data_IF_891771589027
#
_entry.id   IF_891771589027
#
_cell.length_a   1.000
_cell.length_b   1.000
_cell.length_c   1.000
_cell.angle_alpha   90.00
_cell.angle_beta   90.00
_cell.angle_gamma   90.00
#
_symmetry.space_group_name_H-M   'P 1'
#
loop_
_entity.id
_entity.type
_entity.pdbx_description
1 polymer ?
#
# COMPACT_ATOMS: atom_id res chain seq x y z
N UNK A 1 -1.83 -23.91 3.73
CA UNK A 1 -2.41 -23.72 2.31
C UNK A 1 -4.06 -23.65 2.16
N UNK A 2 -4.50 -22.47 1.83
CA UNK A 2 -6.15 -22.26 2.33
C UNK A 2 -6.64 -22.88 0.86
N UNK A 3 -7.75 -23.90 1.31
CA UNK A 3 -8.76 -24.59 -0.22
C UNK A 3 -10.11 -23.61 0.00
N UNK A 4 -9.40 -22.94 -1.07
CA UNK A 4 -10.64 -21.97 -1.18
C UNK A 4 -11.60 -22.74 -1.84
N UNK A 5 -11.47 -23.41 -2.56
CA UNK A 5 -12.32 -24.32 -3.65
C UNK A 5 -13.61 -25.26 -2.35
N UNK A 6 -12.96 -25.68 -1.57
CA UNK A 6 -13.70 -26.26 -0.15
C UNK A 6 -14.15 -25.18 0.69
N UNK A 7 -13.70 -24.35 0.73
CA UNK A 7 -14.79 -22.94 1.33
C UNK A 7 -15.57 -22.18 0.54
N UNK A 8 -15.76 -22.41 -0.82
CA UNK A 8 -16.56 -21.79 -1.89
C UNK A 8 -17.78 -23.21 -1.40
N UNK A 9 -17.33 -24.11 -2.05
CA UNK A 9 -18.18 -25.05 -1.42
C UNK A 9 -19.69 -25.63 -0.10
N UNK A 10 -18.50 -25.07 0.91
CA UNK A 10 -19.51 -25.50 1.88
C UNK A 10 -20.41 -23.68 2.17
N UNK A 11 -19.44 -22.93 1.73
CA UNK A 11 -20.60 -21.77 2.16
C UNK A 11 -22.08 -21.64 1.76
N UNK A 12 -22.67 -21.46 2.72
CA UNK A 12 -24.33 -21.38 2.95
C UNK A 12 -24.08 -19.83 2.84
N UNK A 13 -25.49 -19.09 2.14
CA UNK A 13 -25.78 -17.57 2.22
C UNK A 13 -27.21 -17.49 3.33
N UNK A 14 -26.83 -16.45 4.37
CA UNK A 14 -27.21 -16.27 5.50
C UNK A 14 -27.25 -14.45 5.68
N UNK A 15 -28.13 -13.97 6.41
CA UNK A 15 -28.47 -12.80 6.88
C UNK A 15 -27.48 -12.24 7.40
N UNK A 16 -26.46 -12.49 8.09
CA UNK A 16 -25.60 -12.40 8.74
C UNK A 16 -24.06 -11.38 8.24
N UNK A 17 -23.91 -10.62 8.93
CA UNK A 17 -22.89 -9.84 8.39
C UNK A 17 -21.34 -10.00 9.14
N UNK A 18 -19.92 -9.83 8.58
CA UNK A 18 -18.62 -9.62 9.28
C UNK A 18 -18.00 -8.73 8.97
N UNK A 19 -17.74 -8.02 10.16
CA UNK A 19 -17.21 -6.71 10.72
C UNK A 19 -15.61 -7.04 10.81
N UNK A 20 -15.10 -6.88 10.16
CA UNK A 20 -13.13 -7.04 10.51
C UNK A 20 -13.52 -5.43 10.69
N UNK A 21 -12.60 -5.12 11.92
CA UNK A 21 -12.33 -4.33 12.29
C UNK A 21 -10.78 -4.32 12.56
N UNK A 22 -9.74 -3.55 12.35
CA UNK A 22 -8.40 -3.08 12.64
C UNK A 22 -8.10 -2.11 13.10
N UNK A 23 -7.73 -2.34 14.30
CA UNK A 23 -7.01 -1.02 14.91
C UNK A 23 -5.47 -1.61 14.77
N UNK A 24 -4.89 -1.00 13.68
CA UNK A 24 -3.43 -1.24 13.30
C UNK A 24 -2.29 -0.13 14.47
N UNK A 25 -1.60 -1.41 14.93
CA UNK A 25 -0.20 -1.03 16.04
C UNK A 25 -1.53 -0.89 17.29
N UNK A 26 -1.98 -1.13 17.50
CA UNK A 26 -2.53 -1.21 18.82
C UNK A 26 -1.94 -1.43 20.12
N UNK A 27 -1.09 -2.16 19.95
CA UNK A 27 -0.08 -2.87 21.07
C UNK A 27 0.78 -2.00 20.83
N UNK A 28 1.52 -2.11 22.49
CA UNK A 28 2.36 -0.71 22.47
C UNK A 28 3.20 -1.13 23.76
N UNK A 29 4.36 -0.07 23.87
CA UNK A 29 5.23 -0.18 25.06
C UNK A 29 5.05 0.57 26.01
N UNK A 30 5.35 0.23 27.37
CA UNK A 30 5.17 1.10 28.55
C UNK A 30 6.46 2.47 28.75
N UNK A 31 6.24 3.52 28.90
CA UNK A 31 6.99 4.98 28.93
C UNK A 31 8.36 4.86 29.88
N UNK A 32 8.25 3.72 30.90
CA UNK A 32 9.28 3.36 32.06
C UNK A 32 8.97 1.83 32.31
N UNK A 33 9.99 1.24 32.56
CA UNK A 33 10.07 -0.18 33.10
C UNK A 33 9.04 -0.43 34.01
N UNK A 34 8.20 -1.40 33.83
CA UNK A 34 7.09 -1.62 34.93
C UNK A 34 5.67 -1.28 34.92
N UNK A 35 5.91 0.08 34.19
CA UNK A 35 4.88 0.55 33.77
C UNK A 35 3.84 0.09 32.85
N UNK A 36 2.43 1.11 32.65
CA UNK A 36 1.39 0.34 31.22
C UNK A 36 1.58 0.76 30.33
N UNK A 37 1.12 0.15 29.10
CA UNK A 37 1.43 0.46 27.82
C UNK A 37 0.39 1.75 27.40
N UNK A 38 0.15 1.45 26.44
CA UNK A 38 -1.48 3.03 25.58
C UNK A 38 -2.48 2.36 26.05
N UNK A 39 -2.54 0.65 25.64
CA UNK A 39 -3.53 -0.01 25.44
C UNK A 39 -3.96 -0.10 27.32
N UNK A 40 -3.16 -0.39 28.35
CA UNK A 40 -3.67 -0.78 29.52
C UNK A 40 -3.69 0.62 30.25
N UNK A 41 -3.69 1.78 29.43
CA UNK A 41 -3.77 2.95 29.90
C UNK A 41 -5.20 3.60 29.41
N UNK A 42 -5.41 3.20 28.16
CA UNK A 42 -6.52 3.93 27.55
C UNK A 42 -8.25 3.46 27.89
N UNK A 43 -8.84 3.75 28.38
CA UNK A 43 -10.35 3.65 28.90
C UNK A 43 -10.81 3.07 27.86
N UNK A 44 -10.94 1.42 27.62
CA UNK A 44 -11.98 0.98 26.30
C UNK A 44 -13.08 -0.09 26.68
N UNK A 45 -13.65 0.14 27.52
CA UNK A 45 -14.84 -0.15 28.27
C UNK A 45 -15.59 -1.14 27.30
N UNK A 46 -16.13 -0.32 25.79
CA UNK A 46 -16.35 -1.46 24.85
C UNK A 46 -15.80 -2.27 24.38
N UNK A 47 -14.15 -2.27 23.91
CA UNK A 47 -13.44 -3.15 23.45
C UNK A 47 -13.34 -4.45 25.18
N UNK A 48 -13.16 -4.21 25.84
CA UNK A 48 -13.47 -4.98 27.21
C UNK A 48 -14.44 -5.85 27.21
N UNK A 49 -15.68 -5.61 26.83
CA UNK A 49 -16.96 -6.09 27.04
C UNK A 49 -16.78 -7.38 26.26
N UNK A 50 -16.80 -6.83 24.24
CA UNK A 50 -16.07 -7.59 23.87
C UNK A 50 -15.14 -9.01 23.97
N UNK A 51 -14.17 -8.76 23.99
CA UNK A 51 -13.07 -9.35 24.72
C UNK A 51 -13.44 -10.34 25.51
N UNK A 52 -14.60 -10.22 26.69
CA UNK A 52 -15.61 -10.85 27.68
C UNK A 52 -16.01 -11.70 27.01
N UNK A 53 -16.65 -11.33 26.10
CA UNK A 53 -17.92 -12.00 25.54
C UNK A 53 -17.42 -12.94 24.44
N UNK A 54 -16.58 -12.84 23.84
CA UNK A 54 -15.74 -13.14 22.64
C UNK A 54 -14.71 -13.86 22.84
N UNK A 55 -14.22 -14.83 21.70
CA UNK A 55 -13.06 -15.46 21.82
C UNK A 55 -11.72 -14.67 21.81
N UNK A 56 -10.78 -14.91 22.21
CA UNK A 56 -9.27 -13.94 22.23
C UNK A 56 -8.44 -14.86 21.65
N UNK A 57 -7.71 -14.31 20.85
CA UNK A 57 -6.54 -15.37 20.07
C UNK A 57 -5.47 -14.47 19.11
N UNK A 58 -4.40 -15.29 18.64
CA UNK A 58 -3.37 -14.50 17.74
C UNK A 58 -3.18 -15.15 16.64
N UNK A 59 -2.86 -14.59 15.69
CA UNK A 59 -2.82 -15.09 14.18
C UNK A 59 -1.67 -14.85 13.86
N UNK A 60 -1.06 -15.61 12.99
CA UNK A 60 0.41 -15.49 12.13
C UNK A 60 -0.02 -14.94 10.81
N UNK A 61 -0.29 -13.69 10.43
CA UNK A 61 -0.23 -13.64 8.73
C UNK A 61 0.37 -14.13 7.62
N UNK A 62 1.56 -14.54 8.01
CA UNK A 62 2.23 -15.16 7.01
C UNK A 62 3.09 -16.53 7.64
N UNK A 63 4.24 -16.70 8.20
CA UNK A 63 4.57 -17.72 8.95
C UNK A 63 5.35 -17.33 9.94
N UNK A 64 5.62 -18.30 10.75
CA UNK A 64 6.30 -18.28 12.25
C UNK A 64 7.95 -17.32 11.60
N UNK A 65 8.25 -16.51 12.28
CA UNK A 65 9.70 -15.95 12.08
C UNK A 65 9.67 -14.98 11.49
N UNK A 66 8.56 -14.95 10.80
CA UNK A 66 8.22 -13.77 9.22
C UNK A 66 7.72 -12.71 9.54
N UNK A 67 8.21 -11.76 10.20
CA UNK A 67 8.19 -10.05 10.00
C UNK A 67 6.69 -9.67 8.98
N UNK A 68 5.73 -9.71 8.89
CA UNK A 68 5.06 -9.58 7.15
C UNK A 68 4.91 -8.12 7.40
N UNK A 69 5.68 -7.47 6.34
CA UNK A 69 5.31 -6.05 5.75
C UNK A 69 3.40 -6.11 5.25
N UNK A 70 3.02 -4.87 5.34
CA UNK A 70 1.53 -4.32 5.71
C UNK A 70 0.53 -5.15 4.42
N UNK A 71 1.41 -5.44 3.14
CA UNK A 71 0.51 -5.54 1.68
C UNK A 71 0.27 -7.65 2.38
N UNK A 72 1.41 -8.45 2.64
CA UNK A 72 1.18 -9.49 2.80
C UNK A 72 0.75 -9.82 4.50
N UNK A 73 0.73 -8.93 5.32
CA UNK A 73 -0.15 -9.08 6.80
C UNK A 73 -1.67 -9.18 6.24
N UNK A 74 -2.16 -8.04 5.79
CA UNK A 74 -3.48 -7.59 5.51
C UNK A 74 -4.22 -8.99 4.11
N UNK A 75 -3.13 -9.37 3.45
CA UNK A 75 -3.16 -10.49 2.56
C UNK A 75 -3.67 -11.91 3.46
N UNK A 76 -3.25 -12.00 4.15
CA UNK A 76 -2.93 -13.35 5.64
C UNK A 76 -4.58 -12.80 6.23
N UNK A 77 -4.51 -11.38 6.51
CA UNK A 77 -6.31 -11.30 7.24
C UNK A 77 -7.32 -11.72 6.48
N UNK A 78 -7.16 -11.09 5.17
CA UNK A 78 -7.97 -11.71 4.52
C UNK A 78 -8.28 -12.98 3.83
N UNK A 79 -7.58 -13.88 4.29
CA UNK A 79 -7.56 -15.49 3.75
C UNK A 79 -7.02 -15.50 2.11
N UNK A 80 -6.14 -14.61 2.08
CA UNK A 80 -4.85 -15.25 0.76
C UNK A 80 -3.83 -15.45 0.81
N UNK A 81 -3.13 -16.48 0.65
CA UNK A 81 -1.65 -16.74 0.99
C UNK A 81 -0.49 -15.97 0.52
N UNK A 82 -0.10 -15.25 1.35
CA UNK A 82 0.75 -13.87 0.92
C UNK A 82 2.14 -14.21 -0.04
N UNK A 83 2.39 -15.87 0.22
CA UNK A 83 3.72 -16.78 0.06
C UNK A 83 2.87 -16.71 -1.67
N UNK A 84 2.02 -17.25 -2.05
CA UNK A 84 1.16 -17.48 -3.69
C UNK A 84 1.06 -15.79 -4.05
N UNK A 85 0.01 -15.23 -3.26
CA UNK A 85 -0.22 -13.73 -4.15
C UNK A 85 0.86 -12.86 -3.37
N UNK A 86 2.03 -12.53 -4.60
CA UNK A 86 2.64 -11.64 -4.27
C UNK A 86 2.30 -9.96 -4.98
N UNK A 87 2.21 -9.21 -4.39
CA UNK A 87 1.45 -7.48 -4.56
C UNK A 87 3.09 -6.55 -4.76
N UNK A 88 3.26 -6.33 -5.57
CA UNK A 88 4.12 -5.43 -5.38
C UNK A 88 4.31 -4.00 -5.47
N UNK A 89 4.67 -3.49 -4.48
CA UNK A 89 4.68 -1.94 -4.07
C UNK A 89 3.80 -1.57 -5.23
N UNK A 90 4.65 -0.64 -6.36
CA UNK A 90 4.08 -0.34 -7.55
C UNK A 90 2.59 -0.25 -7.67
N UNK A 91 2.23 -1.84 -7.91
CA UNK A 91 0.70 -1.40 -7.74
C UNK A 91 -0.44 -1.50 -7.00
N UNK A 92 0.46 -2.07 -5.24
CA UNK A 92 -0.21 -1.22 -3.90
C UNK A 92 -0.65 0.17 -4.24
N UNK A 93 0.67 0.89 -4.43
CA UNK A 93 0.47 2.34 -4.22
C UNK A 93 -0.35 2.94 -5.50
N UNK A 94 -0.01 2.51 -6.76
CA UNK A 94 -0.88 2.83 -7.70
C UNK A 94 -2.77 2.53 -7.63
N UNK A 95 -3.02 2.17 -7.39
CA UNK A 95 -4.59 1.11 -6.53
C UNK A 95 -4.95 1.70 -5.11
N UNK A 96 -3.78 2.50 -4.40
CA UNK A 96 -3.87 3.24 -3.27
C UNK A 96 -4.51 4.49 -3.52
N UNK A 97 -4.00 5.34 -4.41
CA UNK A 97 -4.53 6.12 -4.96
C UNK A 97 -5.67 6.80 -5.82
N UNK A 98 -6.16 5.13 -6.21
CA UNK A 98 -7.62 5.58 -6.74
C UNK A 98 -7.16 5.01 -8.42
N UNK A 99 -5.85 4.56 -8.59
CA UNK A 99 -5.46 4.61 -10.31
C UNK A 99 -6.02 3.33 -10.47
N UNK A 100 -6.66 2.73 -11.32
CA UNK A 100 -7.06 1.75 -11.87
C UNK A 100 -6.02 0.59 -13.11
N UNK A 101 -5.49 -0.13 -12.19
CA UNK A 101 -4.65 -0.83 -13.00
C UNK A 101 -5.92 -2.02 -13.97
N UNK A 102 -5.01 -1.34 -15.71
CA UNK A 102 -5.48 -2.51 -16.30
C UNK A 102 -4.40 -3.66 -16.67
N UNK A 103 -4.94 -4.58 -17.71
CA UNK A 103 -4.29 -5.88 -17.61
C UNK A 103 -2.64 -5.39 -18.33
N UNK A 104 -2.32 -4.60 -19.14
CA UNK A 104 -1.50 -4.60 -19.57
C UNK A 104 -0.56 -3.15 -18.64
N UNK A 105 -0.93 -3.06 -17.23
CA UNK A 105 -0.06 -1.60 -16.89
C UNK A 105 1.19 -2.35 -16.07
N UNK A 106 2.06 -1.65 -16.05
CA UNK A 106 3.07 -2.52 -14.63
C UNK A 106 3.74 -0.93 -14.31
N UNK A 107 3.25 -1.19 -12.82
CA UNK A 107 2.94 0.12 -11.56
C UNK A 107 4.60 0.03 -11.05
N UNK A 108 5.16 1.33 -10.84
CA UNK A 108 6.28 1.45 -10.30
C UNK A 108 6.28 2.98 -9.17
N UNK A 109 6.69 2.51 -7.54
CA UNK A 109 6.99 3.59 -7.14
C UNK A 109 8.00 4.43 -7.42
N UNK A 110 8.03 5.39 -7.17
CA UNK A 110 9.11 6.59 -7.09
C UNK A 110 8.97 7.31 -5.89
N UNK A 111 10.50 7.68 -5.67
CA UNK A 111 10.84 7.82 -4.95
C UNK A 111 11.93 9.17 -5.54
N UNK A 112 11.26 10.47 -5.16
CA UNK A 112 12.33 11.35 -5.50
C UNK A 112 13.19 11.54 -4.34
N UNK A 113 14.84 11.89 -5.11
CA UNK A 113 15.83 11.90 -4.13
C UNK A 113 16.79 13.11 -4.29
N UNK A 114 17.94 13.51 -3.34
CA UNK A 114 19.02 14.62 -4.28
C UNK A 114 19.97 13.72 -4.40
N UNK A 115 20.67 14.76 -5.90
CA UNK A 115 21.93 13.92 -6.51
C UNK A 115 22.54 15.00 -5.67
N UNK A 116 23.75 15.14 -6.07
CA UNK A 116 25.13 16.15 -6.26
C UNK A 116 25.48 15.98 -7.85
N UNK A 117 26.55 16.67 -7.74
CA UNK A 117 26.76 17.56 -9.23
C UNK A 117 27.42 15.65 -9.79
N UNK A 118 28.34 15.19 -9.21
CA UNK A 118 28.51 14.34 -9.70
C UNK A 118 27.26 13.07 -10.13
N UNK A 119 25.99 12.96 -9.97
CA UNK A 119 24.84 12.48 -9.94
C UNK A 119 24.93 11.44 -8.77
N UNK A 120 25.42 11.40 -7.86
CA UNK A 120 25.39 10.59 -6.56
C UNK A 120 24.14 10.83 -5.53
N UNK A 121 23.59 9.83 -4.79
CA UNK A 121 22.46 10.44 -3.91
C UNK A 121 23.16 10.83 -3.16
N UNK A 122 22.40 11.71 -2.48
CA UNK A 122 23.13 13.05 -1.36
C UNK A 122 21.63 12.56 -0.39
N UNK A 123 20.94 12.48 -0.87
CA UNK A 123 19.15 11.93 0.05
C UNK A 123 18.52 11.30 -0.72
N UNK A 124 18.10 10.24 -0.24
CA UNK A 124 17.46 9.38 -0.99
C UNK A 124 15.70 9.35 -0.79
N UNK A 125 15.77 10.98 0.11
CA UNK A 125 14.19 11.17 0.04
C UNK A 125 13.76 12.46 -0.06
N UNK A 126 15.07 13.34 -0.87
CA UNK A 126 14.58 14.24 -1.21
C UNK A 126 14.20 15.38 -0.23
N UNK A 127 14.94 15.59 0.98
CA UNK A 127 14.55 16.15 2.05
C UNK A 127 13.21 16.06 2.77
N UNK A 128 12.38 14.76 2.61
CA UNK A 128 10.97 15.07 2.59
C UNK A 128 9.99 16.21 2.26
N UNK A 129 10.41 16.73 1.30
CA UNK A 129 9.48 17.84 0.73
C UNK A 129 8.24 17.78 0.59
N UNK A 130 7.68 18.93 1.25
CA UNK A 130 6.15 19.13 0.91
C UNK A 130 5.47 18.04 -0.02
N UNK A 131 3.83 17.94 0.51
CA UNK A 131 3.16 16.86 -0.84
C UNK A 131 3.13 17.97 -1.53
N UNK A 132 2.86 19.06 -1.26
CA UNK A 132 2.19 20.34 -2.46
C UNK A 132 3.70 20.15 -3.40
N UNK A 133 5.09 20.45 -2.42
CA UNK A 133 6.11 20.65 -3.73
C UNK A 133 6.22 19.15 -4.85
N UNK A 134 5.83 18.46 -4.27
CA UNK A 134 6.06 16.93 -4.77
C UNK A 134 5.04 16.71 -6.05
N UNK A 135 3.54 17.60 -5.60
CA UNK A 135 2.73 17.36 -6.49
C UNK A 135 3.04 18.01 -7.79
N UNK A 136 3.45 19.55 -7.42
CA UNK A 136 4.14 20.61 -8.34
C UNK A 136 5.34 19.84 -9.15
N UNK A 137 6.43 19.06 -8.86
CA UNK A 137 7.18 18.04 -9.34
C UNK A 137 6.79 17.20 -10.84
N UNK A 138 5.70 16.45 -9.48
CA UNK A 138 5.22 15.28 -10.69
C UNK A 138 3.91 16.11 -11.70
N UNK A 139 3.46 17.35 -11.82
CA UNK A 139 2.74 17.90 -12.62
C UNK A 139 4.00 17.73 -13.51
N UNK A 140 5.07 18.43 -13.35
CA UNK A 140 6.16 18.62 -13.98
C UNK A 140 6.54 16.95 -15.46
N UNK A 141 6.56 15.97 -14.68
CA UNK A 141 6.53 14.79 -15.32
C UNK A 141 5.88 14.29 -15.90
N UNK A 142 4.36 14.71 -16.03
CA UNK A 142 3.73 14.62 -16.96
C UNK A 142 3.94 14.80 -18.59
N UNK A 143 4.83 15.64 -18.70
CA UNK A 143 5.39 15.98 -19.85
C UNK A 143 6.06 14.85 -20.52
N UNK A 144 6.60 13.83 -19.54
CA UNK A 144 7.80 12.15 -20.12
C UNK A 144 6.56 11.59 -21.13
N UNK A 145 6.82 11.24 -22.46
CA UNK A 145 6.10 10.45 -23.63
C UNK A 145 7.43 9.08 -23.44
N UNK A 146 7.39 7.95 -23.72
CA UNK A 146 7.78 6.76 -23.62
C UNK A 146 7.12 6.24 -24.90
N UNK A 147 8.14 5.90 -26.58
CA UNK A 147 7.68 5.45 -27.15
C UNK A 147 7.11 4.09 -27.19
N UNK A 148 6.16 3.78 -27.69
CA UNK A 148 4.83 2.69 -27.65
C UNK A 148 4.75 2.29 -26.21
N UNK A 149 4.43 3.06 -25.54
CA UNK A 149 3.68 3.01 -23.94
C UNK A 149 2.94 4.60 -23.90
N UNK A 150 1.66 4.16 -23.09
CA UNK A 150 1.81 5.27 -22.29
C UNK A 150 2.03 5.58 -20.86
N UNK A 151 2.34 7.00 -20.41
CA UNK A 151 2.79 7.05 -19.20
C UNK A 151 2.12 7.78 -17.91
N UNK A 152 1.87 7.14 -16.95
CA UNK A 152 0.91 8.35 -16.11
C UNK A 152 1.80 8.38 -15.05
N UNK A 153 2.00 9.64 -14.54
CA UNK A 153 2.73 9.87 -13.39
C UNK A 153 1.55 10.67 -12.46
N UNK A 154 1.37 9.67 -10.69
CA UNK A 154 0.40 10.28 -9.79
C UNK A 154 1.73 10.97 -8.54
N UNK A 155 0.97 11.89 -7.86
CA UNK A 155 1.63 11.91 -6.57
C UNK A 155 1.27 11.04 -5.98
N UNK A 156 1.54 11.08 -4.27
CA UNK A 156 1.63 10.06 -3.60
C UNK A 156 1.07 10.70 -1.85
N UNK A 157 2.38 11.27 -1.18
CA UNK A 157 2.32 11.88 -0.47
C UNK A 157 3.57 12.22 -0.61
N UNK A 158 4.54 13.66 0.12
CA UNK A 158 5.95 13.96 0.04
C UNK A 158 6.88 13.61 -0.81
N UNK A 159 7.46 13.25 -0.51
CA UNK A 159 8.78 12.66 -1.65
C UNK A 159 8.42 11.53 -2.73
N UNK A 160 6.89 11.14 -2.53
CA UNK A 160 6.56 9.65 -3.45
C UNK A 160 5.99 9.82 -4.19
N UNK A 161 5.79 9.33 -5.04
CA UNK A 161 4.81 9.69 -6.60
C UNK A 161 4.71 7.57 -6.93
N UNK A 162 4.22 7.44 -7.72
CA UNK A 162 4.10 6.25 -8.68
C UNK A 162 4.26 6.63 -10.52
N UNK A 163 4.71 5.69 -11.17
CA UNK A 163 4.58 5.75 -12.74
C UNK A 163 3.85 4.47 -12.78
N UNK A 164 3.27 4.64 -14.08
CA UNK A 164 2.25 3.46 -14.61
C UNK A 164 2.68 3.65 -16.33
N UNK A 165 3.21 2.50 -16.38
CA UNK A 165 3.59 1.91 -18.27
C UNK A 165 2.47 1.11 -18.52
N UNK A 166 1.79 1.64 -19.46
CA UNK A 166 0.51 0.97 -20.17
C UNK A 166 0.83 0.81 -21.30
N UNK A 167 1.17 -0.71 -21.53
CA UNK A 167 1.16 -1.29 -23.18
C UNK A 167 1.61 -3.00 -23.31
N UNK A 168 1.46 -3.37 -24.46
CA UNK A 168 1.55 -4.73 -24.66
C UNK A 168 2.94 -5.47 -24.37
N UNK A 169 3.21 -6.22 -23.88
CA UNK A 169 4.30 -7.28 -23.56
C UNK A 169 5.81 -6.20 -22.67
N UNK A 170 4.33 -5.57 -21.55
CA UNK A 170 5.06 -5.32 -20.08
C UNK A 170 5.52 -6.50 -19.04
N UNK A 171 6.33 -6.74 -18.23
CA UNK A 171 6.20 -7.11 -17.27
C UNK A 171 6.92 -6.75 -15.96
N UNK A 172 6.51 -6.72 -14.39
CA UNK A 172 6.86 -6.26 -13.50
C UNK A 172 8.04 -7.02 -12.81
N UNK A 173 8.89 -7.77 -13.64
CA UNK A 173 9.93 -8.66 -13.22
C UNK A 173 11.19 -7.47 -13.61
N UNK A 174 11.40 -6.10 -12.74
CA UNK A 174 12.34 -5.17 -12.84
C UNK A 174 12.70 -5.17 -11.57
N UNK A 175 14.29 -4.96 -11.50
CA UNK A 175 15.09 -4.76 -10.25
C UNK A 175 14.91 -3.42 -9.68
N UNK A 176 14.64 -2.84 -8.46
CA UNK A 176 14.82 -1.78 -7.72
C UNK A 176 16.06 -1.00 -8.50
N UNK A 177 15.56 0.57 -8.64
CA UNK A 177 16.78 1.45 -9.18
C UNK A 177 17.83 2.06 -8.04
N UNK A 178 16.67 1.34 -6.42
CA UNK A 178 17.35 2.53 -5.38
C UNK A 178 18.26 1.57 -5.05
N UNK A 179 19.85 1.94 -4.27
CA UNK A 179 20.84 1.09 -4.31
C UNK A 179 20.29 1.23 -2.92
N UNK A 180 19.54 1.66 -1.70
CA UNK A 180 19.55 1.71 -0.57
C UNK A 180 21.06 2.89 0.41
N UNK A 181 21.47 3.16 -0.39
CA UNK A 181 22.76 3.86 0.03
C UNK A 181 23.21 5.09 -0.60
N UNK A 182 23.39 6.13 0.39
CA UNK A 182 23.81 7.40 0.16
C UNK A 182 25.51 7.23 -0.64
N UNK A 183 25.98 8.36 -1.65
CA UNK A 183 27.08 8.55 -1.93
C UNK A 183 27.42 7.29 -3.05
N UNK A 184 26.19 7.38 -3.54
CA UNK A 184 26.06 6.15 -5.13
C UNK A 184 24.83 6.98 -5.64
N UNK A 185 25.30 6.44 -7.60
CA UNK A 185 24.38 6.62 -8.11
C UNK A 185 23.01 5.78 -7.83
N UNK A 186 22.14 6.29 -8.32
CA UNK A 186 20.63 5.73 -8.57
C UNK A 186 21.55 4.34 -9.64
N UNK A 187 20.35 2.75 -9.35
CA UNK A 187 21.24 2.00 -10.73
C UNK A 187 20.00 1.95 -11.34
N UNK A 188 20.27 1.13 -12.77
CA UNK A 188 20.25 1.28 -13.69
C UNK A 188 18.56 0.57 -13.89
N UNK A 189 17.13 0.62 -13.96
CA UNK A 189 16.46 -0.39 -14.04
C UNK A 189 17.10 -2.03 -15.23
N UNK A 190 16.85 -2.86 -14.63
CA UNK A 190 17.65 -4.01 -14.95
C UNK A 190 16.58 -5.32 -15.01
N UNK A 191 16.05 -6.11 -16.44
CA UNK A 191 14.93 -6.91 -16.22
C UNK A 191 15.94 -8.13 -15.38
N UNK A 192 15.23 -8.64 -14.77
CA UNK A 192 15.05 -9.56 -13.94
C UNK A 192 15.03 -11.34 -14.76
N UNK A 193 13.97 -11.19 -15.80
CA UNK A 193 13.71 -12.64 -16.82
C UNK A 193 13.79 -11.43 -18.06
N UNK A 194 13.55 -12.74 -18.86
CA UNK A 194 13.87 -12.14 -20.40
C UNK A 194 12.38 -11.24 -20.67
N UNK A 195 11.31 -11.65 -20.33
CA UNK A 195 9.76 -10.98 -20.34
C UNK A 195 9.85 -9.25 -19.99
N UNK A 196 10.83 -9.31 -18.85
CA UNK A 196 11.00 -8.19 -18.18
C UNK A 196 11.89 -6.66 -19.00
N UNK A 197 12.72 -7.68 -20.07
CA UNK A 197 13.68 -6.76 -21.08
C UNK A 197 12.84 -5.49 -21.21
N UNK A 198 11.84 -5.61 -22.19
CA UNK A 198 10.87 -4.13 -22.55
C UNK A 198 10.57 -3.27 -21.79
N UNK A 199 9.80 -3.53 -20.30
CA UNK A 199 9.71 -2.77 -18.98
C UNK A 199 10.95 -2.38 -18.67
N UNK A 200 12.20 -2.88 -18.68
CA UNK A 200 13.56 -2.34 -17.95
C UNK A 200 13.89 -0.97 -19.28
N UNK A 201 13.52 -1.34 -20.83
CA UNK A 201 14.10 -0.55 -21.75
C UNK A 201 13.33 1.03 -21.47
N UNK A 202 12.07 0.95 -20.80
CA UNK A 202 10.82 2.00 -21.10
C UNK A 202 11.25 2.83 -19.61
N UNK A 203 11.19 2.01 -18.65
CA UNK A 203 11.67 2.54 -17.38
C UNK A 203 13.12 3.01 -17.52
N UNK A 204 13.86 2.56 -17.96
CA UNK A 204 15.51 3.58 -18.66
C UNK A 204 15.11 5.08 -19.45
N UNK A 205 14.53 5.00 -20.27
CA UNK A 205 14.10 5.87 -21.31
C UNK A 205 13.28 7.08 -20.38
N UNK A 206 12.13 6.38 -19.43
CA UNK A 206 11.36 7.33 -18.94
C UNK A 206 12.97 7.93 -17.14
N UNK A 207 13.74 7.10 -17.14
CA UNK A 207 14.31 7.64 -15.87
C UNK A 207 15.20 8.93 -16.85
N UNK A 208 15.42 8.62 -17.67
CA UNK A 208 16.86 9.16 -18.99
C UNK A 208 16.11 11.03 -18.80
N UNK A 209 14.94 10.65 -19.38
CA UNK A 209 14.01 12.34 -19.45
C UNK A 209 13.63 12.66 -18.37
N UNK A 210 13.07 12.43 -17.34
CA UNK A 210 12.71 12.84 -16.35
C UNK A 210 13.97 13.59 -15.60
N UNK A 211 15.32 12.80 -15.63
CA UNK A 211 16.56 14.08 -14.76
C UNK A 211 16.11 15.08 -15.85
N UNK A 212 16.17 15.05 -17.08
CA UNK A 212 15.92 16.21 -17.90
C UNK A 212 15.46 17.02 -17.21
N UNK A 213 14.11 16.86 -16.61
CA UNK A 213 13.02 17.71 -16.01
C UNK A 213 13.40 18.08 -14.99
N UNK A 214 13.93 17.59 -14.40
CA UNK A 214 13.99 17.42 -12.95
C UNK A 214 15.04 18.24 -12.79
N UNK A 215 16.14 18.80 -13.74
CA UNK A 215 17.89 18.94 -13.09
C UNK A 215 17.83 20.62 -12.98
N UNK A 216 17.10 21.23 -12.78
CA UNK A 216 16.73 22.49 -11.81
C UNK A 216 16.02 22.74 -10.42
N UNK A 217 15.52 21.10 -9.86
CA UNK A 217 15.13 21.24 -8.68
C UNK A 217 16.17 21.14 -8.21
N UNK A 218 15.57 21.55 -6.49
CA UNK A 218 16.85 22.32 -5.73
C UNK A 218 17.16 20.69 -4.78
N UNK A 219 16.15 19.51 -4.25
CA UNK A 219 15.55 18.96 -3.79
C UNK A 219 15.34 17.79 -4.47
N UNK A 220 14.21 17.59 -5.25
CA UNK A 220 14.05 16.33 -5.75
C UNK A 220 14.74 16.64 -7.32
N UNK A 221 15.86 16.87 -7.18
CA UNK A 221 16.67 16.67 -8.97
C UNK A 221 16.96 15.51 -9.31
N UNK A 222 16.36 14.16 -8.66
CA UNK A 222 16.77 12.73 -8.99
C UNK A 222 15.36 11.94 -8.63
N UNK A 223 15.55 10.83 -8.75
CA UNK A 223 14.54 9.89 -8.31
C UNK A 223 15.33 8.38 -8.40
N UNK A 224 14.86 7.52 -7.69
CA UNK A 224 14.47 6.00 -7.84
C UNK A 224 13.56 5.52 -7.64
N UNK A 225 13.05 4.13 -8.68
CA UNK A 225 11.90 3.43 -8.73
C UNK A 225 12.08 2.32 -7.92
N UNK A 226 11.36 1.66 -7.68
CA UNK A 226 11.07 0.62 -6.31
C UNK A 226 9.83 -0.04 -6.38
N UNK A 227 9.69 -1.64 -6.75
CA UNK A 227 8.48 -2.70 -6.59
C UNK A 227 8.08 -2.47 -7.88
N UNK A 228 8.65 -2.67 -9.40
CA UNK A 228 7.88 -2.88 -10.35
C UNK A 228 6.69 -3.66 -10.00
N UNK A 229 5.67 -3.71 -10.79
CA UNK A 229 4.20 -4.83 -10.59
C UNK A 229 3.44 -4.76 -11.85
N UNK A 230 3.12 -5.68 -11.93
CA UNK A 230 1.78 -6.07 -13.10
C UNK A 230 0.85 -5.66 -11.61
N UNK A 231 -0.42 -5.38 -12.40
CA UNK A 231 -1.59 -5.64 -11.45
C UNK A 231 -1.79 -6.98 -11.30
N UNK A 232 -1.45 -8.10 -10.01
CA UNK A 232 -1.88 -8.79 -9.29
C UNK A 232 -3.31 -9.77 -9.85
N UNK A 233 -3.16 -10.64 -10.19
CA UNK A 233 -4.08 -11.43 -10.52
C UNK A 233 -4.82 -12.35 -8.37
N UNK A 234 -5.94 -11.40 -8.48
CA UNK A 234 -6.10 -11.80 -7.11
C UNK A 234 -7.94 -12.05 -7.45
N UNK A 235 -8.31 -13.59 -7.04
CA UNK A 235 -9.68 -13.36 -7.33
C UNK A 235 -10.18 -12.76 -6.03
N UNK A 236 -11.02 -12.33 -6.57
CA UNK A 236 -12.00 -11.20 -5.45
C UNK A 236 -13.18 -12.15 -4.59
N UNK A 237 -12.76 -11.36 -3.49
CA UNK A 237 -14.17 -11.64 -2.21
C UNK A 237 -15.38 -12.14 -2.30
N UNK A 238 -15.71 -11.66 -3.62
CA UNK A 238 -17.22 -12.42 -4.30
C UNK A 238 -17.06 -13.46 -4.67
N UNK A 239 -15.87 -13.63 -5.52
CA UNK A 239 -15.37 -15.09 -6.11
C UNK A 239 -15.21 -15.94 -4.93
N UNK A 240 -14.52 -15.97 -3.95
CA UNK A 240 -13.84 -16.74 -2.63
C UNK A 240 -14.81 -16.95 -2.01
N UNK A 241 -15.46 -16.18 -1.61
CA UNK A 241 -16.47 -16.26 -0.73
C UNK A 241 -17.73 -15.83 -0.44
N UNK A 242 -17.98 -15.91 -1.79
CA UNK A 242 -19.76 -15.18 -2.15
C UNK A 242 -20.26 -13.72 -1.44
N UNK A 243 -18.73 -13.44 -0.76
CA UNK A 243 -19.94 -12.03 0.30
C UNK A 243 -19.29 -10.67 -0.67
N UNK A 244 -20.27 -9.85 -0.83
CA UNK A 244 -20.61 -8.22 -1.14
C UNK A 244 -19.64 -7.93 -0.25
N UNK A 245 -17.93 -7.19 -0.42
CA UNK A 245 -17.24 -6.60 0.93
C UNK A 245 -16.88 -5.23 0.54
N UNK A 246 -17.33 -4.49 1.67
CA UNK A 246 -16.63 -3.36 1.50
C UNK A 246 -16.00 -2.73 2.29
N UNK A 247 -14.79 -1.64 2.00
CA UNK A 247 -13.57 -1.55 2.61
C UNK A 247 -13.88 -0.07 2.86
N UNK A 248 -13.91 0.38 4.48
CA UNK A 248 -13.84 1.62 5.38
C UNK A 248 -12.10 1.88 5.97
N UNK A 249 -11.47 2.44 4.61
CA UNK A 249 -10.19 2.94 5.28
C UNK A 249 -9.71 4.23 4.89
N UNK A 250 -8.69 4.96 6.09
CA UNK A 250 -8.14 6.29 6.13
C UNK A 250 -6.93 6.20 4.77
N UNK A 251 -6.34 5.00 5.38
CA UNK A 251 -5.11 4.66 4.49
C UNK A 251 -4.72 4.37 3.13
N UNK A 252 -4.22 5.38 2.10
CA UNK A 252 -4.26 5.07 0.83
C UNK A 252 -3.77 3.28 0.58
N UNK A 253 -2.94 2.68 1.19
CA UNK A 253 -2.26 1.44 1.01
C UNK A 253 -3.20 0.54 1.36
N UNK A 254 -3.96 0.51 2.10
CA UNK A 254 -4.87 -0.33 2.36
C UNK A 254 -6.49 -0.04 1.83
N UNK A 255 -6.63 1.10 1.32
CA UNK A 255 -7.91 1.24 0.12
C UNK A 255 -7.46 0.39 -1.15
N UNK A 256 -6.09 0.41 -1.46
CA UNK A 256 -5.42 -0.24 -2.73
C UNK A 256 -5.55 -1.48 -2.64
N UNK A 257 -5.22 -2.28 -1.04
CA UNK A 257 -5.27 -3.66 -1.11
C UNK A 257 -6.65 -4.20 -1.10
N UNK A 258 -7.68 -3.67 -0.67
CA UNK A 258 -9.22 -3.49 -0.35
C UNK A 258 -9.53 -3.91 -1.78
N UNK A 259 -9.05 -2.87 -2.68
CA UNK A 259 -9.47 -2.84 -4.01
C UNK A 259 -8.91 -4.11 -4.95
N UNK A 260 -7.92 -4.58 -4.46
CA UNK A 260 -7.35 -5.50 -5.54
C UNK A 260 -8.09 -6.48 -4.61
N UNK A 261 -8.32 -6.98 -3.68
CA UNK A 261 -9.01 -7.67 -3.28
C UNK A 261 -10.76 -7.83 -3.63
N UNK A 262 -11.12 -6.90 -5.06
CA UNK A 262 -12.38 -6.54 -4.85
C UNK A 262 -13.48 -6.32 -4.02
N UNK A 263 -12.87 -5.67 -3.16
CA UNK A 263 -13.95 -5.11 -1.82
C UNK A 263 -13.91 -3.17 -2.94
N UNK A 264 -15.55 -2.65 -2.36
CA UNK A 264 -16.03 -1.71 -2.49
C UNK A 264 -15.70 -0.58 -1.93
N UNK A 265 -14.89 0.32 -2.41
CA UNK A 265 -14.62 1.40 -1.31
C UNK A 265 -15.79 2.47 -0.83
N UNK A 266 -16.42 2.45 0.23
CA UNK A 266 -17.15 2.94 0.79
C UNK A 266 -17.16 4.40 1.63
N UNK A 267 -17.09 5.18 0.66
CA UNK A 267 -17.09 6.52 1.31
C UNK A 267 -15.67 7.63 1.74
N UNK A 268 -15.67 8.46 2.29
CA UNK A 268 -13.92 9.29 2.80
C UNK A 268 -14.14 9.56 3.98
N UNK A 269 -13.43 9.02 4.84
CA UNK A 269 -13.52 9.28 6.49
C UNK A 269 -11.97 9.36 6.80
N UNK A 270 -11.88 10.44 8.10
CA UNK A 270 -10.37 10.49 9.22
C UNK A 270 -10.58 10.65 10.28
N UNK A 271 -11.67 10.11 10.79
CA UNK A 271 -11.71 9.57 12.12
C UNK A 271 -12.24 7.97 12.23
N UNK A 272 -12.39 7.58 13.20
CA UNK A 272 -12.97 6.24 13.68
C UNK A 272 -14.64 6.48 13.67
N UNK A 273 -15.11 7.42 14.54
CA UNK A 273 -16.38 7.69 14.04
C UNK A 273 -16.76 8.24 12.66
N UNK A 274 -16.17 8.69 11.70
CA UNK A 274 -16.87 8.99 10.35
C UNK A 274 -16.95 6.90 9.61
N UNK A 275 -15.70 6.71 10.35
CA UNK A 275 -15.55 5.39 9.58
C UNK A 275 -17.14 4.49 10.16
N UNK A 276 -17.63 4.57 11.17
CA UNK A 276 -18.62 3.52 11.68
C UNK A 276 -19.74 4.58 11.81
N UNK A 277 -19.78 5.55 10.95
CA UNK A 277 -21.00 6.24 10.60
C UNK A 277 -21.59 5.48 8.90
N UNK A 278 -20.50 5.48 8.46
CA UNK A 278 -20.09 4.82 7.15
C UNK A 278 -20.85 3.80 7.02
N UNK A 279 -20.17 2.67 8.22
CA UNK A 279 -20.67 1.26 7.95
C UNK A 279 -21.69 1.39 8.12
N UNK A 280 -22.53 2.24 9.55
CA UNK A 280 -24.11 2.44 9.27
C UNK A 280 -24.72 2.58 8.10
N UNK A 281 -24.33 3.31 7.73
CA UNK A 281 -24.96 3.65 6.71
C UNK A 281 -24.82 2.87 5.17
N UNK A 282 -24.22 2.05 5.11
CA UNK A 282 -23.95 0.80 3.80
C UNK A 282 -24.29 -0.48 4.59
N UNK A 283 -24.77 -0.93 5.79
CA UNK A 283 -25.00 -1.97 6.20
C UNK A 283 -25.83 -3.00 5.65
N UNK A 284 -26.89 -2.16 5.29
CA UNK A 284 -27.61 -3.20 4.02
C UNK A 284 -27.23 -3.74 2.84
N UNK A 285 -25.86 -3.11 2.21
CA UNK A 285 -25.90 -3.02 0.99
C UNK A 285 -24.68 -4.24 0.82
N UNK A 286 -23.85 -4.14 2.03
CA UNK A 286 -22.56 -5.20 1.87
C UNK A 286 -23.19 -6.48 2.99
N UNK A 287 -22.04 -7.50 2.88
CA UNK A 287 -22.29 -8.76 4.05
C UNK A 287 -21.14 -8.88 4.82
N UNK A 288 -19.88 -8.14 3.96
CA UNK A 288 -18.18 -8.09 4.75
C UNK A 288 -17.77 -6.61 4.60
N UNK A 289 -17.22 -6.70 6.01
CA UNK A 289 -17.22 -4.79 6.17
C UNK A 289 -15.44 -5.26 6.72
N UNK A 290 -14.87 -4.40 6.17
CA UNK A 290 -13.60 -3.97 6.46
C UNK A 290 -13.00 -2.65 6.70
N UNK A 291 -12.83 -2.26 8.12
CA UNK A 291 -13.00 -1.24 8.52
C UNK A 291 -11.24 -1.07 9.20
N UNK A 292 -10.79 0.06 8.78
CA UNK A 292 -8.99 0.09 9.43
C UNK A 292 -8.43 1.28 9.39
N UNK A 293 -8.41 1.72 11.05
CA UNK A 293 -7.90 2.69 11.42
C UNK A 293 -6.40 2.87 11.74
N UNK A 294 -6.07 3.96 11.20
CA UNK A 294 -4.75 3.49 11.49
C UNK A 294 -3.62 4.34 12.04
N UNK A 295 -4.36 5.04 13.10
CA UNK A 295 -3.73 6.49 13.85
C UNK A 295 -3.67 5.70 15.13
N UNK A 296 -3.56 4.79 15.73
CA UNK A 296 -3.31 3.95 16.90
C UNK A 296 -1.34 3.76 16.44
N UNK A 297 -1.33 3.50 15.12
CA UNK A 297 -0.04 3.04 14.42
C UNK A 297 0.95 3.82 14.64
N UNK A 298 0.10 5.02 13.95
CA UNK A 298 0.93 6.10 13.15
C UNK A 298 1.63 7.23 14.90
N UNK A 299 0.33 7.04 15.54
CA UNK A 299 1.02 7.76 16.89
C UNK A 299 1.95 7.01 17.77
N UNK A 300 1.79 5.89 17.61
CA UNK A 300 2.87 4.86 18.27
C UNK A 300 4.05 4.86 17.48
N UNK A 301 4.44 4.73 16.24
CA UNK A 301 5.28 5.00 15.64
C UNK A 301 6.24 6.25 16.21
N UNK A 302 5.30 7.67 16.32
CA UNK A 302 5.28 8.60 16.54
C UNK A 302 6.27 9.01 17.65
N UNK A 303 5.74 7.35 19.04
CA UNK A 303 6.05 8.41 20.15
C UNK A 303 5.10 8.82 21.07
N UNK A 304 3.73 8.84 20.66
CA UNK A 304 3.18 10.70 20.75
C UNK A 304 2.20 9.42 21.52
N UNK A 305 2.44 8.99 22.77
CA UNK A 305 2.06 8.07 24.39
C UNK A 305 0.66 8.64 24.19
N UNK A 306 0.85 9.76 24.87
CA UNK A 306 -0.53 10.36 25.07
C UNK A 306 -2.11 10.71 23.62
N UNK A 307 -1.42 10.63 22.93
CA UNK A 307 -2.37 11.00 21.27
C UNK A 307 -3.01 9.59 21.14
N UNK A 308 -2.18 8.45 21.51
CA UNK A 308 -2.77 6.78 21.21
C UNK A 308 -3.47 6.47 22.21
N UNK A 309 -3.05 6.63 23.38
CA UNK A 309 -4.37 6.68 24.68
C UNK A 309 -5.76 7.22 24.40
#
# INVERSE_FOLDING_TARGET
VIEHDLIRDLAEKNASKIVMLVADGLGGLPLEAGGRTELETAATPNLDRLAARGTSGSSVPVLPGITPGSGPGHLGLFGYDPLEFRIGRGALEATGIGFELGPHDVAVRGNFCTLDAAGKITDRRAGRIPSAESFRVVDRLQAVTVPGVEVFVRPVKEHRFVVVFRGEGLSGAVADTDPQATGVPPLEPRPLDAAAARTAEVAAEFVRRAREILADEPQANGMVLRGFAARPDLPSYADLYGLRAAAIAVYPMYKGLARLAGMTLVGEATSLAEQLDLLAQSWNDYDFFFLHFKYTDSTGEDGAFAAKV
#
